data_IF_439769305882
#
_entry.id   IF_439769305882
#
_cell.length_a   1.000
_cell.length_b   1.000
_cell.length_c   1.000
_cell.angle_alpha   90.00
_cell.angle_beta   90.00
_cell.angle_gamma   90.00
#
_symmetry.space_group_name_H-M   'P 1'
#
loop_
_entity.id
_entity.type
_entity.pdbx_description
1 polymer ?
#
# COMPACT_ATOMS: atom_id res chain seq x y z
N UNK A 1 -4.43 21.33 -7.27
CA UNK A 1 -3.18 21.48 -8.65
C UNK A 1 -3.50 19.79 -9.14
N UNK A 2 -3.41 19.92 -10.70
CA UNK A 2 -3.03 18.33 -11.53
C UNK A 2 -1.99 18.33 -11.51
N UNK A 3 -1.30 17.02 -10.73
CA UNK A 3 0.32 16.47 -11.42
C UNK A 3 0.39 15.17 -12.40
N UNK A 4 1.30 15.58 -13.24
CA UNK A 4 1.35 14.59 -14.70
C UNK A 4 2.58 13.87 -14.40
N UNK A 5 2.40 12.50 -14.23
CA UNK A 5 3.41 11.72 -14.39
C UNK A 5 3.88 11.08 -15.61
N UNK A 6 4.89 11.40 -16.04
CA UNK A 6 5.41 11.19 -17.04
C UNK A 6 7.00 10.09 -17.19
N UNK A 7 6.44 8.38 -17.70
CA UNK A 7 7.18 7.31 -17.55
C UNK A 7 8.22 7.29 -18.61
N UNK A 8 8.90 7.20 -18.30
CA UNK A 8 10.17 7.01 -19.46
C UNK A 8 10.71 5.81 -19.79
N UNK A 9 11.04 5.51 -20.89
CA UNK A 9 12.08 4.19 -21.35
C UNK A 9 10.86 3.09 -20.94
N UNK A 10 10.02 3.24 -20.97
CA UNK A 10 8.43 2.24 -21.08
C UNK A 10 8.93 0.62 -22.26
N UNK A 11 9.86 -0.30 -21.52
CA UNK A 11 9.85 -1.86 -22.75
C UNK A 11 8.91 -1.51 -23.73
N UNK A 12 8.92 -1.43 -25.05
CA UNK A 12 8.03 -1.61 -26.18
C UNK A 12 6.73 -2.73 -26.01
N UNK A 13 7.23 -4.29 -25.54
CA UNK A 13 6.26 -5.12 -24.87
C UNK A 13 5.67 -5.18 -23.76
N UNK A 14 6.02 -4.09 -22.87
CA UNK A 14 5.23 -4.04 -21.55
C UNK A 14 4.21 -2.77 -21.92
N UNK A 15 4.28 -1.84 -23.12
CA UNK A 15 3.44 -0.82 -23.12
C UNK A 15 2.78 -1.32 -24.06
N UNK A 16 2.22 -2.46 -25.14
CA UNK A 16 1.83 -3.37 -26.01
C UNK A 16 1.03 -3.73 -25.00
N UNK A 17 1.73 -4.33 -23.94
CA UNK A 17 0.43 -5.48 -23.16
C UNK A 17 -0.48 -4.20 -22.11
N UNK A 18 -0.13 -3.49 -21.51
CA UNK A 18 -0.40 -2.25 -20.76
C UNK A 18 -1.93 -2.07 -21.69
N UNK A 19 -1.60 -1.27 -22.65
CA UNK A 19 -2.20 -1.10 -24.21
C UNK A 19 -3.80 -2.45 -24.15
N UNK A 20 -3.01 -3.43 -24.39
CA UNK A 20 -4.13 -3.90 -24.48
C UNK A 20 -4.98 -4.56 -23.39
N UNK A 21 -4.40 -4.70 -21.88
CA UNK A 21 -5.28 -4.12 -20.90
C UNK A 21 -6.27 -3.59 -20.43
N UNK A 22 -6.24 -2.02 -20.91
CA UNK A 22 -6.65 -1.18 -20.97
C UNK A 22 -8.25 -0.84 -21.79
N UNK A 23 -7.68 -1.54 -23.04
CA UNK A 23 -8.45 -1.72 -23.92
C UNK A 23 -9.78 -2.86 -23.83
N UNK A 24 -8.91 -3.88 -22.88
CA UNK A 24 -10.23 -4.71 -22.29
C UNK A 24 -11.03 -4.26 -21.29
N UNK A 25 -10.52 -3.46 -20.35
CA UNK A 25 -10.90 -2.93 -19.60
C UNK A 25 -12.17 -1.73 -19.79
N UNK A 26 -12.07 -0.94 -21.25
CA UNK A 26 -12.76 0.11 -21.51
C UNK A 26 -12.39 0.97 -21.18
N UNK A 27 -10.88 1.45 -20.85
CA UNK A 27 -9.85 2.36 -20.20
C UNK A 27 -9.02 3.02 -21.09
N UNK A 28 -8.90 4.26 -21.25
CA UNK A 28 -8.06 5.02 -21.47
C UNK A 28 -6.44 4.43 -20.56
N UNK A 29 -5.44 4.45 -21.83
CA UNK A 29 -3.67 3.85 -21.28
C UNK A 29 -3.37 4.82 -20.08
N UNK A 30 -3.91 6.02 -19.73
CA UNK A 30 -3.81 6.62 -18.46
C UNK A 30 -4.50 6.37 -17.52
N UNK A 31 -5.57 6.45 -17.69
CA UNK A 31 -6.88 6.19 -16.63
C UNK A 31 -6.51 4.72 -16.02
N UNK A 32 -6.01 3.46 -16.84
CA UNK A 32 -6.21 2.09 -16.56
C UNK A 32 -4.42 2.21 -15.87
N UNK A 33 -3.43 3.18 -16.27
CA UNK A 33 -2.12 3.01 -15.53
C UNK A 33 -2.39 4.16 -14.12
N UNK A 34 -3.60 4.69 -14.03
CA UNK A 34 -3.29 5.78 -12.67
C UNK A 34 -4.26 4.63 -11.86
N UNK A 35 -4.85 3.81 -12.18
CA UNK A 35 -5.65 2.72 -11.38
C UNK A 35 -5.51 1.94 -10.83
N UNK A 36 -4.10 1.24 -11.56
CA UNK A 36 -2.94 0.32 -10.82
C UNK A 36 -2.18 0.92 -10.00
N UNK A 37 -1.62 2.38 -9.95
CA UNK A 37 -0.72 2.71 -9.26
C UNK A 37 -1.80 2.98 -7.94
N UNK A 38 -2.61 3.66 -8.15
CA UNK A 38 -3.82 3.51 -6.41
C UNK A 38 -3.59 2.32 -6.12
N UNK A 39 -4.63 1.13 -6.89
CA UNK A 39 -4.24 -0.13 -6.16
C UNK A 39 -2.91 -0.28 -5.45
N UNK A 40 -1.80 -0.29 -6.51
CA UNK A 40 -0.52 -0.71 -5.13
C UNK A 40 -0.25 0.62 -4.66
N UNK A 41 -1.13 1.11 -4.19
CA UNK A 41 -0.35 2.34 -3.34
C UNK A 41 -1.40 2.29 -1.70
N UNK A 42 -2.93 1.60 -2.65
CA UNK A 42 -3.71 1.16 -1.08
C UNK A 42 -3.43 0.67 0.02
N UNK A 43 -2.22 -0.04 -0.06
CA UNK A 43 -1.68 -0.63 1.18
C UNK A 43 -0.19 -0.16 1.55
N UNK A 44 -0.18 1.08 2.91
CA UNK A 44 1.38 1.08 3.17
C UNK A 44 2.27 0.16 3.33
N UNK A 45 3.78 0.07 2.66
CA UNK A 45 4.62 0.07 2.86
C UNK A 45 4.88 -0.34 4.18
N UNK A 46 5.67 -1.26 4.84
CA UNK A 46 6.06 -1.89 6.01
C UNK A 46 6.92 -1.03 6.46
N UNK A 47 7.30 0.11 5.42
CA UNK A 47 8.56 1.19 6.13
C UNK A 47 7.81 2.74 6.87
N UNK A 48 6.25 2.54 5.56
CA UNK A 48 5.80 3.69 6.00
C UNK A 48 4.75 3.54 7.49
N UNK A 49 4.22 2.31 7.22
CA UNK A 49 3.43 1.41 8.56
C UNK A 49 4.48 1.42 9.80
N UNK A 50 5.63 1.14 9.89
CA UNK A 50 6.52 1.42 11.04
C UNK A 50 6.73 3.12 11.34
N UNK A 51 7.07 3.76 10.69
CA UNK A 51 7.25 5.60 10.49
C UNK A 51 5.86 5.86 10.97
N UNK A 52 4.36 4.93 10.49
CA UNK A 52 3.23 5.44 11.02
C UNK A 52 3.19 5.18 12.67
N UNK A 53 3.76 4.00 12.89
CA UNK A 53 3.91 3.46 14.11
C UNK A 53 4.73 4.25 15.25
N UNK A 54 5.63 4.69 14.70
CA UNK A 54 6.67 5.40 15.94
C UNK A 54 6.24 6.89 15.97
N UNK A 55 4.98 7.32 15.05
CA UNK A 55 4.62 8.65 15.82
C UNK A 55 3.03 8.50 16.77
N UNK A 56 3.17 7.40 16.80
CA UNK A 56 2.14 7.64 17.44
C UNK A 56 2.54 7.60 18.91
N UNK A 57 1.63 8.61 20.71
CA UNK A 57 2.19 8.35 21.64
C UNK A 57 2.52 6.74 22.54
N UNK A 58 3.41 6.60 22.77
CA UNK A 58 3.33 5.42 24.14
C UNK A 58 1.93 5.44 24.50
N UNK A 59 1.19 4.48 24.53
CA UNK A 59 0.05 4.53 25.67
C UNK A 59 0.27 2.76 26.89
N UNK A 60 0.73 3.96 27.72
CA UNK A 60 0.97 3.51 28.73
C UNK A 60 -0.04 2.43 29.43
N UNK A 61 0.16 1.00 29.45
CA UNK A 61 -1.15 -0.13 30.20
C UNK A 61 -1.33 -0.10 31.64
N UNK A 62 -1.85 -0.18 32.53
CA UNK A 62 -2.31 -0.75 33.58
C UNK A 62 -2.83 -1.22 34.13
N UNK A 63 -2.61 -2.62 34.19
CA UNK A 63 -1.44 -3.52 34.38
C UNK A 63 -1.08 -3.84 32.42
N UNK A 64 0.56 -3.59 32.25
CA UNK A 64 0.87 -3.96 30.82
C UNK A 64 0.56 -5.41 30.43
N UNK A 65 -0.51 -4.77 28.94
CA UNK A 65 -0.81 -5.98 28.22
C UNK A 65 0.12 -7.37 28.25
N UNK A 66 1.33 -7.42 28.06
CA UNK A 66 2.26 -8.19 27.97
C UNK A 66 1.91 -9.46 29.48
N UNK A 67 1.51 -8.85 30.81
CA UNK A 67 1.37 -9.14 31.82
C UNK A 67 -0.08 -10.42 31.33
N UNK A 68 -1.17 -9.46 31.03
CA UNK A 68 -2.22 -10.21 30.86
C UNK A 68 -2.18 -11.48 29.73
N UNK A 69 -1.36 -11.12 28.52
CA UNK A 69 -1.29 -12.10 27.40
C UNK A 69 -0.44 -13.42 28.62
N UNK A 70 0.38 -13.17 28.99
CA UNK A 70 1.46 -14.20 30.11
C UNK A 70 -0.03 -14.76 30.57
N UNK A 71 -0.72 -14.43 32.01
CA UNK A 71 -1.45 -14.71 32.40
C UNK A 71 -2.37 -15.66 31.57
N UNK A 72 -3.39 -15.41 30.46
CA UNK A 72 -3.64 -16.30 29.98
C UNK A 72 -3.13 -17.46 29.54
N UNK A 73 -1.67 -16.79 29.24
CA UNK A 73 -0.83 -18.03 28.42
C UNK A 73 -0.97 -19.41 29.57
N UNK A 74 -0.77 -19.03 30.68
CA UNK A 74 0.05 -19.97 31.26
C UNK A 74 -1.37 -20.94 32.64
N UNK A 75 -2.98 -19.87 31.66
CA UNK A 75 -4.39 -21.16 32.34
C UNK A 75 -4.37 -22.11 30.97
N UNK A 76 -3.40 -21.69 30.10
CA UNK A 76 -4.09 -23.03 28.81
C UNK A 76 -2.70 -24.12 29.07
#
# INVERSE_FOLDING_TARGET
>A
MSSTIQIRNVPPALHRRVKARAALAGMSLSDYVLREIEWALERPTRAELLASISRLPAIELDPPAATLIREERDRR
#
